data_IF_070407393695
#
_entry.id   IF_070407393695
#
_cell.length_a   1.000
_cell.length_b   1.000
_cell.length_c   1.000
_cell.angle_alpha   90.00
_cell.angle_beta   90.00
_cell.angle_gamma   90.00
#
_symmetry.space_group_name_H-M   'P 1'
#
loop_
_entity.id
_entity.type
_entity.pdbx_description
1 polymer ?
#
# COMPACT_ATOMS: atom_id res chain seq x y z
N UNK A 1 -53.48 -9.52 26.56
CA UNK A 1 -53.17 -8.75 25.44
C UNK A 1 -52.33 -6.76 25.99
N UNK A 2 -51.42 -6.88 25.80
CA UNK A 2 -51.07 -5.48 25.74
C UNK A 2 -49.28 -5.70 24.35
N UNK A 3 -49.47 -4.74 23.67
CA UNK A 3 -48.49 -4.81 22.19
C UNK A 3 -47.13 -4.62 23.06
N UNK A 4 -46.20 -5.46 22.37
CA UNK A 4 -44.91 -5.39 22.01
C UNK A 4 -44.29 -4.36 21.41
N UNK A 5 -43.70 -3.43 21.65
CA UNK A 5 -42.87 -2.24 20.66
C UNK A 5 -41.78 -3.10 19.91
N UNK A 6 -41.63 -2.43 18.62
CA UNK A 6 -40.66 -2.88 17.92
C UNK A 6 -39.87 -1.90 18.28
N UNK A 7 -38.29 -2.21 18.61
CA UNK A 7 -36.98 -1.65 19.03
C UNK A 7 -36.44 -1.64 17.41
N UNK A 8 -36.60 0.01 17.26
CA UNK A 8 -35.65 0.17 16.02
C UNK A 8 -34.07 -0.14 16.22
N UNK A 9 -33.56 -0.64 15.40
CA UNK A 9 -31.92 -1.14 15.48
C UNK A 9 -31.76 -0.16 14.43
N UNK A 10 -31.23 1.14 14.86
CA UNK A 10 -30.72 2.08 14.22
C UNK A 10 -29.12 1.34 13.75
N UNK A 11 -29.02 1.12 12.68
CA UNK A 11 -27.53 0.20 11.94
C UNK A 11 -26.71 1.65 11.78
N UNK A 12 -25.78 1.89 12.37
CA UNK A 12 -24.98 2.70 12.67
C UNK A 12 -23.87 2.68 11.04
N UNK A 13 -24.21 3.65 10.22
CA UNK A 13 -23.55 3.55 8.90
C UNK A 13 -22.31 3.85 9.46
N UNK A 14 -21.10 3.02 8.87
CA UNK A 14 -19.48 3.08 8.92
C UNK A 14 -19.35 4.19 7.82
N UNK A 15 -19.29 5.58 8.27
CA UNK A 15 -18.72 6.13 7.45
C UNK A 15 -16.57 5.79 7.20
N UNK A 16 -15.81 5.44 6.59
CA UNK A 16 -14.54 5.79 6.10
C UNK A 16 -14.28 6.54 7.20
N UNK A 17 -13.48 6.42 8.02
CA UNK A 17 -12.76 7.37 9.03
C UNK A 17 -11.69 7.43 7.69
N UNK A 18 -11.71 8.73 7.48
CA UNK A 18 -10.53 9.61 7.27
C UNK A 18 -9.80 10.18 8.70
N UNK A 19 -9.42 9.30 8.98
CA UNK A 19 -8.13 9.40 10.21
C UNK A 19 -7.16 10.60 9.74
N UNK A 20 -7.64 11.55 9.32
CA UNK A 20 -6.71 13.48 9.34
C UNK A 20 -6.38 12.81 11.01
N UNK A 21 -4.93 12.09 11.46
CA UNK A 21 -3.63 12.51 11.94
C UNK A 21 -3.04 13.50 11.31
N UNK A 22 -2.77 15.00 11.91
CA UNK A 22 -2.06 16.19 11.56
C UNK A 22 -0.59 15.59 11.21
N UNK A 23 -0.63 14.85 9.76
CA UNK A 23 0.88 14.78 8.98
C UNK A 23 0.92 16.18 8.92
N UNK A 24 2.00 17.10 9.08
CA UNK A 24 2.95 18.29 8.67
C UNK A 24 2.84 17.88 7.54
N UNK A 25 2.67 18.07 6.42
CA UNK A 25 2.75 18.71 5.35
C UNK A 25 4.34 18.94 5.16
N UNK A 26 5.11 18.27 4.60
CA UNK A 26 6.68 18.80 4.14
C UNK A 26 6.99 20.24 3.89
N UNK A 27 7.03 21.24 5.15
CA UNK A 27 7.42 22.39 3.77
C UNK A 27 8.79 22.51 2.96
N UNK A 28 8.67 21.29 2.17
CA UNK A 28 9.55 21.33 0.91
C UNK A 28 8.80 21.80 -0.50
N UNK A 29 10.04 22.09 -1.59
CA UNK A 29 9.35 22.24 -2.78
C UNK A 29 9.59 20.78 -3.71
N UNK A 30 8.16 20.74 -4.20
CA UNK A 30 8.19 19.33 -5.18
C UNK A 30 9.34 20.13 -6.82
N UNK A 31 9.64 19.37 -6.95
CA UNK A 31 10.22 19.45 -8.08
C UNK A 31 9.51 19.32 -9.38
N UNK A 32 8.52 18.55 -9.33
CA UNK A 32 7.99 17.75 -10.62
C UNK A 32 6.34 18.09 -10.17
N UNK A 33 5.38 18.32 -10.67
CA UNK A 33 3.86 18.40 -10.97
C UNK A 33 3.42 16.74 -10.40
N UNK A 34 4.17 16.16 -11.41
CA UNK A 34 3.76 14.87 -10.96
C UNK A 34 5.05 13.38 -12.08
N UNK A 35 5.23 12.44 -11.30
CA UNK A 35 6.32 11.68 -11.91
C UNK A 35 5.65 11.14 -13.39
N UNK A 36 6.74 11.80 -14.88
CA UNK A 36 6.52 11.78 -15.98
C UNK A 36 6.40 10.47 -16.87
N UNK A 37 6.40 9.09 -15.68
CA UNK A 37 7.26 7.77 -16.58
C UNK A 37 6.32 6.84 -16.00
N UNK A 38 6.16 5.50 -16.91
CA UNK A 38 5.49 4.45 -16.21
C UNK A 38 6.59 2.94 -16.01
N UNK A 39 6.57 2.66 -15.00
CA UNK A 39 7.80 1.72 -14.79
C UNK A 39 7.43 0.44 -15.39
N UNK A 40 6.73 -0.04 -15.89
CA UNK A 40 5.94 -0.98 -16.68
C UNK A 40 6.82 -1.52 -17.84
N UNK A 41 7.38 -0.81 -18.88
CA UNK A 41 8.08 -1.41 -19.70
C UNK A 41 9.20 -1.64 -19.06
N UNK A 42 9.33 -1.32 -17.97
CA UNK A 42 11.21 -1.83 -17.63
C UNK A 42 11.14 -2.74 -16.36
N UNK A 43 10.09 -3.14 -16.12
CA UNK A 43 9.79 -4.08 -15.29
C UNK A 43 9.48 -5.20 -16.15
N UNK A 44 9.81 -6.42 -15.58
CA UNK A 44 9.48 -7.77 -16.28
C UNK A 44 7.94 -8.00 -16.04
N UNK A 45 7.16 -8.86 -17.31
CA UNK A 45 6.12 -9.32 -17.19
C UNK A 45 5.86 -10.65 -16.64
N UNK A 46 4.55 -10.46 -15.94
CA UNK A 46 4.07 -11.92 -15.25
C UNK A 46 4.81 -12.94 -16.30
N UNK A 47 5.36 -14.16 -15.54
CA UNK A 47 5.60 -15.77 -16.09
C UNK A 47 4.98 -16.77 -15.02
N UNK A 48 4.36 -17.42 -16.19
CA UNK A 48 3.66 -18.82 -15.28
C UNK A 48 3.05 -18.57 -14.13
N UNK A 49 1.80 -18.13 -14.44
CA UNK A 49 1.09 -17.81 -13.11
C UNK A 49 -0.08 -18.93 -13.40
N UNK A 50 -0.70 -19.09 -12.29
CA UNK A 50 -1.86 -19.99 -11.98
C UNK A 50 -2.68 -19.00 -11.52
N UNK A 51 -3.82 -19.69 -11.89
CA UNK A 51 -5.27 -19.00 -11.26
C UNK A 51 -6.33 -20.00 -11.41
N UNK A 52 -6.98 -19.45 -10.08
CA UNK A 52 -7.93 -20.46 -9.72
C UNK A 52 -9.05 -19.40 -9.18
N UNK A 53 -10.01 -19.51 -9.90
CA UNK A 53 -11.35 -18.42 -9.28
C UNK A 53 -12.27 -19.13 -8.25
N UNK A 54 -12.56 -18.51 -7.63
CA UNK A 54 -13.07 -18.70 -6.18
C UNK A 54 -14.21 -19.58 -6.36
N UNK A 55 -15.53 -19.87 -5.63
CA UNK A 55 -16.97 -20.07 -5.46
C UNK A 55 -17.01 -18.87 -5.04
N UNK A 56 -18.58 -18.69 -4.92
CA UNK A 56 -18.92 -17.65 -4.78
C UNK A 56 -19.01 -17.75 -2.34
N UNK A 57 -19.10 -18.80 -2.09
CA UNK A 57 -19.04 -19.27 -1.03
C UNK A 57 -17.67 -18.96 -0.27
N UNK A 58 -16.73 -18.61 -1.25
CA UNK A 58 -15.17 -18.52 -0.88
C UNK A 58 -14.64 -17.22 -1.07
N UNK A 59 -15.14 -16.07 -1.42
CA UNK A 59 -15.29 -14.89 -1.57
C UNK A 59 -14.88 -13.97 -0.75
N UNK A 60 -13.69 -13.62 -0.33
CA UNK A 60 -13.78 -12.37 1.13
C UNK A 60 -14.93 -11.99 1.20
N UNK A 61 -15.15 -12.13 2.74
CA UNK A 61 -16.32 -10.80 3.01
C UNK A 61 -15.84 -9.08 2.67
N UNK A 62 -14.69 -8.87 2.64
CA UNK A 62 -14.05 -7.91 2.31
C UNK A 62 -14.50 -7.29 1.10
N UNK A 63 -14.67 -8.35 0.37
CA UNK A 63 -14.65 -8.32 -1.61
C UNK A 63 -16.20 -7.87 -1.42
N UNK A 64 -16.87 -8.79 -0.80
CA UNK A 64 -18.28 -8.43 -0.93
C UNK A 64 -19.10 -7.28 -0.29
N UNK A 65 -18.19 -6.57 0.96
CA UNK A 65 -18.72 -5.51 1.64
C UNK A 65 -18.57 -4.28 0.88
N UNK A 66 -17.80 -4.64 -0.46
CA UNK A 66 -18.08 -3.30 -1.68
C UNK A 66 -18.93 -3.76 -2.63
N UNK A 67 -20.12 -4.64 -2.43
CA UNK A 67 -20.74 -5.15 -3.70
C UNK A 67 -22.60 -4.93 -3.09
N UNK A 68 -22.63 -4.99 -2.33
CA UNK A 68 -24.12 -4.55 -1.85
C UNK A 68 -24.06 -4.27 -0.59
N UNK A 69 -24.97 -2.53 -0.31
CA UNK A 69 -26.11 -2.64 0.61
C UNK A 69 -27.62 -2.75 0.27
N UNK A 70 -28.35 -3.49 0.05
CA UNK A 70 -29.66 -3.58 -0.33
C UNK A 70 -30.49 -2.12 -0.29
N UNK A 71 -30.66 -1.74 -0.81
CA UNK A 71 -31.65 -0.51 -0.39
C UNK A 71 -30.41 1.09 -0.31
N UNK A 72 -29.42 0.66 -0.47
CA UNK A 72 -28.50 2.12 -0.92
C UNK A 72 -28.96 2.64 -2.24
N UNK A 73 -29.19 3.51 -2.69
CA UNK A 73 -29.42 4.21 -3.53
C UNK A 73 -28.82 5.39 -4.07
N UNK A 74 -27.61 5.11 -3.32
CA UNK A 74 -26.30 5.64 -3.10
C UNK A 74 -25.50 4.98 -4.69
N UNK A 75 -25.27 5.96 -5.68
CA UNK A 75 -24.35 5.67 -6.84
C UNK A 75 -22.59 5.62 -6.48
N UNK A 76 -22.85 5.07 -4.90
CA UNK A 76 -21.31 4.65 -4.15
C UNK A 76 -20.98 3.25 -4.33
N UNK A 77 -22.17 2.13 -4.53
CA UNK A 77 -21.60 0.80 -5.12
C UNK A 77 -20.58 0.92 -5.79
N UNK A 78 -19.00 0.71 -5.59
CA UNK A 78 -18.07 1.09 -6.76
C UNK A 78 -18.11 0.17 -7.45
N UNK A 79 -18.67 -1.17 -7.18
CA UNK A 79 -19.09 -2.59 -8.30
C UNK A 79 -20.44 -2.54 -8.54
N UNK A 80 -21.16 -2.25 -9.39
CA UNK A 80 -22.68 -1.92 -9.64
C UNK A 80 -22.95 -3.17 -10.33
N UNK A 81 -24.46 -4.15 -9.96
CA UNK A 81 -24.51 -5.07 -10.60
C UNK A 81 -25.76 -4.24 -11.45
N UNK A 82 -25.11 -3.84 -13.13
CA UNK A 82 -26.52 -3.28 -13.79
C UNK A 82 -27.50 -3.88 -13.81
N UNK A 83 -29.04 -3.79 -13.98
CA UNK A 83 -30.02 -4.22 -13.97
C UNK A 83 -30.16 -5.55 -15.13
N UNK A 84 -29.70 -5.04 -16.75
CA UNK A 84 -29.40 -5.87 -17.41
C UNK A 84 -28.33 -6.72 -17.46
N UNK A 85 -28.35 -7.24 -16.06
CA UNK A 85 -27.42 -8.53 -16.08
C UNK A 85 -28.13 -9.60 -15.23
N UNK A 86 -29.20 -10.17 -15.48
CA UNK A 86 -29.73 -10.98 -15.28
C UNK A 86 -30.04 -11.60 -13.44
N UNK A 87 -29.02 -10.39 -12.91
CA UNK A 87 -28.81 -10.84 -11.41
C UNK A 87 -27.71 -11.71 -11.27
N UNK A 88 -26.87 -12.14 -11.93
CA UNK A 88 -25.39 -12.10 -11.68
C UNK A 88 -24.50 -11.19 -11.34
N UNK A 89 -23.57 -12.25 -10.42
CA UNK A 89 -22.45 -10.95 -9.64
C UNK A 89 -21.60 -10.74 -11.40
N UNK A 90 -21.21 -9.79 -10.83
CA UNK A 90 -19.77 -9.10 -11.57
C UNK A 90 -18.62 -9.53 -10.94
N UNK A 91 -18.94 -9.75 -9.71
CA UNK A 91 -18.14 -9.34 -8.75
C UNK A 91 -16.88 -11.21 -8.95
N UNK A 92 -15.75 -10.96 -9.36
CA UNK A 92 -14.90 -12.26 -9.09
C UNK A 92 -14.36 -12.25 -8.24
N UNK A 93 -13.29 -13.25 -7.42
CA UNK A 93 -12.28 -13.47 -7.41
C UNK A 93 -11.52 -14.47 -7.60
N UNK A 94 -10.19 -14.46 -7.37
CA UNK A 94 -9.36 -14.90 -7.86
C UNK A 94 -7.95 -15.33 -6.91
N UNK A 95 -7.48 -16.55 -6.60
CA UNK A 95 -6.26 -16.85 -5.83
C UNK A 95 -5.28 -17.10 -7.04
N UNK A 96 -4.35 -16.38 -7.09
CA UNK A 96 -2.97 -16.43 -8.41
C UNK A 96 -1.74 -16.01 -7.74
N UNK A 97 -0.92 -17.33 -8.56
CA UNK A 97 0.40 -17.15 -7.84
C UNK A 97 1.27 -17.24 -9.11
N UNK A 98 2.47 -16.77 -8.52
CA UNK A 98 3.58 -16.43 -9.41
C UNK A 98 4.42 -17.31 -9.36
N UNK A 99 5.73 -17.57 -10.15
CA UNK A 99 6.67 -18.47 -10.68
C UNK A 99 7.75 -18.28 -9.31
N UNK A 100 8.15 -17.49 -9.01
CA UNK A 100 8.78 -16.59 -8.15
C UNK A 100 8.14 -16.36 -6.65
N UNK A 101 7.52 -17.50 -6.48
CA UNK A 101 6.82 -17.27 -4.75
C UNK A 101 6.02 -18.71 -4.64
N UNK A 102 5.86 -19.38 -3.81
CA UNK A 102 5.39 -20.80 -3.16
C UNK A 102 4.00 -20.44 -3.35
N UNK A 103 3.47 -21.94 -4.35
CA UNK A 103 2.40 -21.94 -4.30
C UNK A 103 1.21 -21.61 -3.13
N UNK A 104 1.72 -21.76 -1.80
CA UNK A 104 0.63 -21.84 -0.89
C UNK A 104 0.61 -20.50 -0.63
N UNK A 105 0.81 -19.60 -0.68
CA UNK A 105 -0.17 -18.54 -0.50
C UNK A 105 0.00 -17.52 -1.70
N UNK A 106 -1.17 -17.75 -2.62
CA UNK A 106 -1.91 -17.10 -3.71
C UNK A 106 -2.01 -15.39 -2.89
N UNK A 107 -1.91 -14.60 -4.10
CA UNK A 107 -2.26 -13.87 -3.84
C UNK A 107 -3.73 -13.75 -4.36
N UNK A 108 -4.92 -12.98 -3.49
CA UNK A 108 -6.51 -12.55 -3.90
C UNK A 108 -6.77 -11.58 -4.60
N UNK A 109 -7.34 -11.22 -5.59
CA UNK A 109 -7.83 -10.38 -6.41
C UNK A 109 -9.24 -10.50 -6.57
N UNK A 110 -9.72 -9.77 -6.28
CA UNK A 110 -11.19 -9.20 -6.10
C UNK A 110 -11.48 -8.42 -7.45
N UNK A 111 -11.93 -8.93 -8.51
CA UNK A 111 -12.08 -7.98 -9.50
C UNK A 111 -13.53 -7.99 -10.20
N UNK A 112 -13.97 -6.35 -10.31
CA UNK A 112 -15.25 -5.99 -10.74
C UNK A 112 -15.25 -5.94 -12.34
N UNK A 113 -16.60 -7.03 -13.10
CA UNK A 113 -16.41 -7.13 -14.31
C UNK A 113 -16.60 -5.63 -15.30
N UNK A 114 -16.94 -5.11 -14.48
CA UNK A 114 -17.26 -3.04 -15.21
C UNK A 114 -15.91 -2.51 -15.06
N UNK A 115 -14.84 -2.92 -14.48
CA UNK A 115 -13.67 -2.47 -14.17
C UNK A 115 -12.63 -2.09 -15.51
N UNK A 116 -12.52 -0.91 -15.68
CA UNK A 116 -11.82 -0.33 -17.10
C UNK A 116 -10.48 -1.63 -17.00
N UNK A 117 -9.98 -1.64 -16.17
CA UNK A 117 -8.53 -3.19 -15.70
C UNK A 117 -8.86 -4.30 -15.77
N UNK A 118 -8.97 -4.89 -16.84
CA UNK A 118 -8.83 -6.06 -17.08
C UNK A 118 -8.34 -6.82 -15.51
N UNK A 119 -8.72 -8.28 -15.58
CA UNK A 119 -8.30 -9.05 -14.34
C UNK A 119 -7.09 -10.02 -14.82
N UNK A 120 -6.68 -10.20 -16.19
CA UNK A 120 -4.88 -10.05 -17.28
C UNK A 120 -4.21 -9.09 -16.83
N UNK A 121 -4.34 -8.00 -16.95
CA UNK A 121 -3.87 -6.98 -16.49
C UNK A 121 -3.68 -6.38 -15.06
N UNK A 122 -4.62 -6.38 -14.46
CA UNK A 122 -4.09 -6.58 -12.85
C UNK A 122 -2.78 -7.44 -12.29
N UNK A 123 -3.34 -8.67 -13.10
CA UNK A 123 -2.79 -10.01 -12.46
C UNK A 123 -0.90 -9.55 -13.24
N UNK A 124 -0.81 -8.91 -14.21
CA UNK A 124 0.50 -8.50 -15.00
C UNK A 124 1.10 -7.44 -14.08
N UNK A 125 0.16 -6.35 -13.67
CA UNK A 125 0.54 -5.25 -13.09
C UNK A 125 1.22 -5.62 -11.88
N UNK A 126 0.52 -6.48 -11.39
CA UNK A 126 1.06 -7.37 -9.80
C UNK A 126 1.98 -8.18 -9.95
N UNK A 127 2.46 -8.57 -11.16
CA UNK A 127 3.42 -9.23 -11.40
C UNK A 127 5.03 -8.38 -11.75
N UNK A 128 4.68 -7.48 -11.80
CA UNK A 128 5.54 -6.14 -12.23
C UNK A 128 5.97 -5.35 -10.84
N UNK A 129 5.37 -5.61 -9.97
CA UNK A 129 5.77 -5.08 -8.52
C UNK A 129 6.77 -5.94 -8.19
N UNK A 130 8.03 -5.12 -7.79
CA UNK A 130 9.69 -6.08 -7.25
C UNK A 130 8.86 -6.66 -6.12
N UNK A 131 9.47 -8.10 -6.06
CA UNK A 131 9.25 -9.03 -5.22
C UNK A 131 9.33 -8.48 -3.25
N UNK A 132 10.53 -7.75 -3.11
CA UNK A 132 10.06 -7.52 -2.09
C UNK A 132 9.49 -6.35 -1.45
N UNK A 133 8.82 -5.73 -2.63
CA UNK A 133 7.59 -4.75 -1.59
C UNK A 133 6.33 -5.53 -2.35
N UNK A 134 6.52 -6.49 -3.10
CA UNK A 134 4.93 -7.45 -3.82
C UNK A 134 4.55 -7.90 -2.78
N UNK A 135 5.78 -8.79 -1.74
CA UNK A 135 5.20 -9.83 -0.67
C UNK A 135 4.75 -9.10 0.27
N UNK A 136 4.35 -8.04 0.67
CA UNK A 136 3.78 -6.86 1.73
C UNK A 136 2.24 -7.00 1.25
N UNK A 137 1.93 -6.70 -0.13
CA UNK A 137 0.82 -6.82 -0.52
C UNK A 137 -0.49 -8.21 0.02
N UNK A 138 -1.71 -7.17 0.39
CA UNK A 138 -2.57 -8.55 0.72
C UNK A 138 -3.81 -8.58 -0.45
N UNK A 139 -4.94 -8.51 0.11
CA UNK A 139 -6.07 -8.62 -0.78
C UNK A 139 -5.63 -7.70 -1.68
N UNK A 140 -6.20 -7.40 -3.18
CA UNK A 140 -5.88 -7.04 -4.42
C UNK A 140 -7.54 -6.88 -4.88
N UNK A 141 -8.30 -4.70 -4.74
CA UNK A 141 -9.93 -4.60 -5.70
C UNK A 141 -9.15 -4.05 -6.59
N UNK A 142 -9.82 -4.89 -7.27
CA UNK A 142 -10.40 -4.28 -8.89
C UNK A 142 -11.58 -3.70 -9.35
N UNK A 143 -11.64 -2.16 -9.27
CA UNK A 143 -12.66 -1.60 -9.05
C UNK A 143 -13.29 -0.67 -10.42
N UNK A 144 -14.50 -0.38 -10.86
CA UNK A 144 -14.20 0.49 -12.03
C UNK A 144 -14.28 2.05 -11.12
N UNK A 145 -13.98 3.02 -12.52
CA UNK A 145 -14.14 4.67 -12.08
C UNK A 145 -15.77 5.02 -11.37
N UNK A 146 -15.88 5.70 -10.89
CA UNK A 146 -16.76 6.27 -10.84
C UNK A 146 -17.40 7.85 -11.27
N UNK A 147 -17.73 7.66 -12.74
CA UNK A 147 -18.48 8.86 -13.20
C UNK A 147 -19.19 9.49 -13.01
N UNK A 148 -20.28 9.24 -11.62
CA UNK A 148 -21.13 9.70 -11.28
C UNK A 148 -20.81 10.41 -9.80
N UNK A 149 -19.66 10.20 -9.17
CA UNK A 149 -19.19 10.35 -8.51
C UNK A 149 -18.77 12.17 -8.05
N UNK A 150 -19.34 12.85 -6.89
CA UNK A 150 -19.19 14.23 -6.64
C UNK A 150 -17.95 15.17 -6.88
N UNK A 151 -16.97 13.92 -6.51
CA UNK A 151 -15.23 14.57 -7.14
C UNK A 151 -14.78 14.33 -8.53
N UNK A 152 -14.48 15.33 -9.16
CA UNK A 152 -13.18 15.13 -10.26
C UNK A 152 -12.47 13.85 -10.41
N UNK A 153 -12.30 13.52 -9.11
CA UNK A 153 -10.90 12.78 -9.20
C UNK A 153 -11.21 11.31 -9.56
N UNK A 154 -12.87 11.28 -9.35
CA UNK A 154 -13.75 9.78 -9.24
C UNK A 154 -13.79 9.16 -10.77
N UNK A 155 -13.19 9.99 -11.58
CA UNK A 155 -13.12 9.79 -12.77
C UNK A 155 -12.04 9.64 -13.44
N UNK A 156 -10.91 9.39 -13.31
CA UNK A 156 -9.70 9.27 -12.92
C UNK A 156 -8.74 8.07 -12.20
N UNK A 157 -7.90 7.19 -13.01
CA UNK A 157 -7.17 6.49 -12.04
C UNK A 157 -6.67 6.77 -11.05
N UNK A 158 -7.15 5.97 -9.72
CA UNK A 158 -6.61 6.02 -8.67
C UNK A 158 -6.63 5.00 -8.14
N UNK A 159 -5.92 5.14 -6.66
CA UNK A 159 -5.51 3.79 -5.78
C UNK A 159 -5.42 4.32 -4.34
N UNK A 160 -5.66 3.16 -2.96
CA UNK A 160 -5.00 3.67 -1.79
C UNK A 160 -5.09 2.09 -1.54
N UNK A 161 -4.28 1.86 0.13
CA UNK A 161 -3.76 0.78 0.33
C UNK A 161 -4.33 1.10 2.03
N UNK A 162 -5.12 -0.21 2.28
CA UNK A 162 -5.07 -0.07 3.46
C UNK A 162 -4.34 -0.69 4.44
N UNK A 163 -3.95 0.05 5.25
CA UNK A 163 -3.03 0.52 5.88
C UNK A 163 -2.57 -0.76 6.68
N UNK A 164 -3.39 -1.87 7.71
CA UNK A 164 -3.52 -2.64 8.60
C UNK A 164 -3.02 -3.76 7.78
N UNK A 165 -4.00 -4.22 6.88
CA UNK A 165 -4.59 -4.99 5.47
C UNK A 165 -3.68 -5.58 4.76
N UNK A 166 -2.74 -4.38 4.38
CA UNK A 166 -1.60 -4.28 2.95
C UNK A 166 -2.81 -4.15 1.46
N UNK A 167 -4.02 -3.73 1.89
CA UNK A 167 -4.90 -4.54 0.85
C UNK A 167 -4.93 -2.90 0.37
N UNK A 168 -5.31 -3.37 -1.41
CA UNK A 168 -4.85 -2.24 -2.10
C UNK A 168 -5.78 -1.97 -3.29
N UNK A 169 -6.86 -1.10 -3.25
CA UNK A 169 -7.72 -0.90 -4.07
C UNK A 169 -7.42 0.18 -5.27
N UNK A 170 -8.05 -0.41 -6.44
CA UNK A 170 -7.33 -0.13 -7.77
C UNK A 170 -8.71 0.45 -8.39
N UNK A 171 -8.61 1.88 -8.63
CA UNK A 171 -9.71 2.23 -9.73
C UNK A 171 -9.39 2.56 -11.25
N UNK A 172 -9.94 2.34 -12.04
CA UNK A 172 -9.67 2.53 -13.55
C UNK A 172 -8.71 1.62 -13.71
N UNK A 173 -7.79 2.46 -14.60
CA UNK A 173 -6.31 1.90 -15.41
C UNK A 173 -5.01 2.33 -14.59
N UNK A 174 -5.23 1.83 -13.34
CA UNK A 174 -3.98 2.52 -12.82
C UNK A 174 -2.79 2.03 -13.43
N UNK A 175 -1.73 2.41 -13.41
CA UNK A 175 -0.17 2.38 -14.24
C UNK A 175 0.40 1.94 -13.25
N UNK A 176 1.87 0.77 -13.47
CA UNK A 176 2.58 0.23 -12.85
C UNK A 176 3.46 0.51 -11.64
N UNK A 177 3.44 2.28 -11.77
CA UNK A 177 4.17 2.91 -11.10
C UNK A 177 2.89 3.10 -9.86
N UNK A 178 1.91 3.40 -9.87
CA UNK A 178 1.04 3.65 -9.08
C UNK A 178 0.89 1.68 -8.27
N UNK A 179 1.07 0.87 -8.94
CA UNK A 179 0.98 -0.45 -8.23
C UNK A 179 2.30 -0.60 -7.69
N UNK A 180 3.76 -0.45 -7.75
CA UNK A 180 4.61 -0.22 -7.15
C UNK A 180 4.62 0.89 -5.66
N UNK A 181 3.78 2.68 -5.79
CA UNK A 181 3.20 3.34 -5.20
C UNK A 181 2.40 2.45 -3.57
N UNK A 182 1.03 2.14 -4.16
CA UNK A 182 0.53 1.22 -3.40
C UNK A 182 1.19 0.37 -2.46
N UNK A 183 2.23 -0.75 -3.40
CA UNK A 183 3.27 -2.10 -2.42
C UNK A 183 4.06 -1.15 -1.52
N UNK A 184 4.53 0.07 -1.80
CA UNK A 184 5.20 0.64 -0.67
C UNK A 184 4.27 1.39 0.57
N UNK A 185 3.18 1.29 0.44
CA UNK A 185 2.41 1.66 1.58
C UNK A 185 2.32 0.27 2.43
N UNK A 186 1.83 -0.68 1.53
CA UNK A 186 1.51 -1.82 2.12
C UNK A 186 2.76 -2.49 3.34
N UNK A 187 4.46 -2.36 2.41
CA UNK A 187 5.37 -2.14 3.00
C UNK A 187 5.58 -1.23 4.48
N UNK A 188 5.46 0.02 4.15
CA UNK A 188 5.27 0.80 5.35
C UNK A 188 4.51 0.82 6.39
N UNK A 189 3.51 -0.03 6.41
CA UNK A 189 2.55 0.03 7.39
C UNK A 189 2.35 -1.83 7.91
N UNK A 190 3.57 -2.27 7.45
CA UNK A 190 3.42 -3.56 7.70
C UNK A 190 4.04 -3.87 9.14
N UNK A 191 4.72 -2.86 9.79
CA UNK A 191 5.47 -2.82 10.79
C UNK A 191 4.63 -2.89 11.87
N UNK A 192 3.25 -3.73 12.86
CA UNK A 192 2.74 -3.43 13.44
C UNK A 192 2.68 -2.30 14.51
N UNK A 193 4.17 -1.47 14.87
CA UNK A 193 4.01 -0.65 16.11
C UNK A 193 4.20 0.65 15.44
N UNK A 194 4.35 0.66 14.22
CA UNK A 194 4.36 2.07 13.70
C UNK A 194 4.48 2.19 12.18
N UNK A 195 4.31 2.89 11.06
CA UNK A 195 4.82 3.03 9.82
C UNK A 195 6.41 3.57 10.13
N UNK A 196 6.95 3.50 9.11
CA UNK A 196 8.56 3.54 8.62
C UNK A 196 8.36 4.79 8.37
N UNK A 197 7.29 5.50 7.70
CA UNK A 197 7.11 6.64 7.30
C UNK A 197 6.88 7.40 8.47
N UNK A 198 6.44 7.24 9.62
CA UNK A 198 6.84 7.47 11.06
C UNK A 198 7.74 7.63 12.11
N UNK A 199 8.85 6.79 11.34
CA UNK A 199 9.85 6.94 12.15
C UNK A 199 10.82 7.98 12.08
N UNK A 200 11.25 8.07 13.79
CA UNK A 200 12.18 9.66 13.58
C UNK A 200 13.49 9.70 12.54
N UNK A 201 13.88 8.72 11.73
CA UNK A 201 15.04 8.38 10.82
C UNK A 201 14.51 9.43 9.69
N UNK A 202 12.77 9.18 9.10
CA UNK A 202 12.84 9.40 8.24
C UNK A 202 12.37 10.63 8.25
N UNK A 203 11.41 11.12 9.33
CA UNK A 203 10.98 12.23 9.62
C UNK A 203 12.93 13.55 9.86
N UNK A 204 14.02 12.85 10.24
CA UNK A 204 14.82 13.72 10.33
C UNK A 204 15.30 14.05 8.81
N UNK A 205 15.51 13.03 8.02
CA UNK A 205 15.75 13.29 6.63
C UNK A 205 14.89 14.01 5.66
N UNK A 206 13.44 14.14 5.87
CA UNK A 206 12.58 15.35 5.41
C UNK A 206 13.15 16.53 5.90
N UNK A 207 13.45 16.63 7.32
CA UNK A 207 13.37 18.13 7.65
C UNK A 207 14.92 18.68 7.32
N UNK A 208 16.09 17.40 7.01
CA UNK A 208 17.23 18.09 6.28
C UNK A 208 17.21 18.32 4.99
N UNK A 209 16.31 18.36 4.56
CA UNK A 209 16.01 18.25 2.56
C UNK A 209 15.43 19.53 2.33
N UNK A 210 15.02 20.03 1.32
CA UNK A 210 15.14 21.32 0.67
C UNK A 210 13.58 20.97 -0.82
N UNK A 211 13.66 19.67 -0.42
CA UNK A 211 12.56 19.50 -2.06
C UNK A 211 11.80 17.90 -1.95
N UNK A 212 11.20 17.79 -2.35
CA UNK A 212 10.26 16.51 -2.90
C UNK A 212 10.45 16.07 -4.62
N UNK A 213 9.98 14.97 -4.65
CA UNK A 213 9.62 14.52 -5.71
C UNK A 213 8.40 15.39 -6.59
N UNK A 214 7.56 14.99 -6.57
CA UNK A 214 6.86 15.72 -6.84
C UNK A 214 5.26 16.54 -5.94
N UNK A 215 4.27 16.84 -6.46
CA UNK A 215 3.43 17.50 -6.25
C UNK A 215 2.55 16.70 -4.74
N UNK A 216 2.60 15.47 -5.44
CA UNK A 216 1.92 14.55 -4.35
C UNK A 216 2.50 14.17 -3.09
N UNK A 217 3.65 14.03 -3.38
CA UNK A 217 4.78 13.82 -2.20
C UNK A 217 4.59 14.70 -1.13
N UNK A 218 4.36 15.81 -1.63
CA UNK A 218 3.93 17.01 -0.83
C UNK A 218 2.72 17.17 0.65
N UNK A 219 1.97 15.97 0.12
CA UNK A 219 0.44 16.32 0.65
C UNK A 219 1.11 15.93 2.24
N UNK A 220 1.95 14.66 2.14
CA UNK A 220 2.18 14.37 3.83
C UNK A 220 3.46 13.31 3.46
N UNK A 221 3.51 13.08 4.85
CA UNK A 221 5.06 12.17 4.62
C UNK A 221 5.38 10.57 4.75
N UNK A 222 4.15 9.57 4.42
CA UNK A 222 3.38 8.81 4.03
C UNK A 222 3.30 8.74 2.74
N UNK A 223 2.88 9.86 1.96
CA UNK A 223 2.82 9.67 0.63
C UNK A 223 4.14 9.76 -0.30
N UNK A 224 5.26 10.42 0.78
CA UNK A 224 6.42 11.35 0.61
C UNK A 224 7.31 10.45 0.46
N UNK A 225 7.33 9.21 1.06
CA UNK A 225 7.82 8.11 1.16
C UNK A 225 7.57 7.01 0.57
N UNK A 226 6.00 6.66 -0.37
CA UNK A 226 5.56 6.30 -1.44
C UNK A 226 6.17 6.56 -2.56
N UNK A 227 6.51 8.11 -2.95
CA UNK A 227 6.87 8.16 -4.13
C UNK A 227 8.01 8.42 -4.26
N UNK A 228 9.19 8.52 -3.34
CA UNK A 228 10.80 8.56 -2.91
C UNK A 228 10.65 6.93 -3.29
N UNK A 229 9.96 5.63 -3.14
CA UNK A 229 10.41 4.14 -3.36
C UNK A 229 9.85 4.42 -4.59
N UNK A 230 8.49 4.96 -5.45
CA UNK A 230 8.90 4.94 -7.04
C UNK A 230 10.02 5.89 -7.48
N UNK A 231 10.87 6.64 -7.08
CA UNK A 231 11.53 7.56 -8.02
C UNK A 231 13.09 6.29 -7.91
N UNK A 232 13.23 5.72 -6.51
CA UNK A 232 14.47 5.04 -6.29
C UNK A 232 14.09 3.75 -7.01
N UNK A 233 12.82 2.82 -7.45
CA UNK A 233 12.53 1.55 -8.00
C UNK A 233 12.93 2.33 -9.28
N UNK A 234 12.85 3.48 -10.16
CA UNK A 234 12.96 3.80 -11.29
C UNK A 234 14.44 3.59 -11.75
N UNK A 235 15.25 4.68 -10.33
CA UNK A 235 17.02 5.02 -10.89
C UNK A 235 17.50 3.68 -10.29
N UNK A 236 17.25 2.35 -9.67
CA UNK A 236 17.90 1.27 -9.96
C UNK A 236 17.52 0.33 -10.88
N UNK A 237 16.44 0.49 -11.66
CA UNK A 237 16.15 0.11 -12.98
C UNK A 237 17.28 0.82 -14.42
N UNK A 238 17.28 2.28 -13.94
CA UNK A 238 18.07 3.06 -14.86
C UNK A 238 19.42 3.25 -14.78
N UNK A 239 20.08 2.34 -13.92
CA UNK A 239 21.43 2.00 -13.92
C UNK A 239 22.11 3.61 -12.80
N UNK A 240 21.08 3.78 -11.70
CA UNK A 240 21.10 4.87 -10.75
C UNK A 240 21.20 6.38 -11.76
N UNK A 241 20.42 6.13 -12.56
CA UNK A 241 19.87 7.72 -13.43
C UNK A 241 18.60 8.01 -12.60
N UNK A 242 18.05 9.28 -12.24
CA UNK A 242 16.69 9.42 -11.74
C UNK A 242 15.92 10.02 -12.73
N UNK A 243 14.62 9.73 -12.54
CA UNK A 243 13.54 10.13 -13.75
C UNK A 243 14.34 11.37 -14.35
N UNK A 244 13.68 12.09 -15.67
CA UNK A 244 13.70 12.96 -16.43
C UNK A 244 13.09 14.04 -15.41
N UNK A 245 13.37 14.98 -15.03
CA UNK A 245 13.25 16.29 -14.48
C UNK A 245 13.50 16.63 -13.36
N UNK A 246 14.41 15.69 -13.12
CA UNK A 246 14.14 14.95 -11.00
C UNK A 246 15.97 15.36 -10.55
N UNK A 247 16.22 15.99 -9.93
CA UNK A 247 17.75 15.35 -8.84
C UNK A 247 17.31 14.89 -7.77
N UNK A 248 18.31 14.30 -7.00
CA UNK A 248 18.44 13.97 -6.18
C UNK A 248 19.49 14.89 -4.89
N UNK A 249 19.64 15.54 -5.25
CA UNK A 249 20.78 16.98 -4.50
C UNK A 249 19.60 17.26 -3.61
N UNK A 250 18.80 17.89 -3.80
CA UNK A 250 18.15 18.58 -2.79
C UNK A 250 17.14 17.96 -1.49
N UNK A 251 16.56 16.50 -2.24
CA UNK A 251 16.13 15.47 -1.41
C UNK A 251 17.59 13.94 -1.38
N UNK A 252 18.54 14.50 -0.85
CA UNK A 252 19.49 13.24 -0.80
C UNK A 252 19.42 12.43 0.37
N UNK A 253 19.00 12.83 1.47
CA UNK A 253 18.76 12.43 2.88
C UNK A 253 17.49 11.31 3.06
N UNK A 254 16.34 12.07 1.93
CA UNK A 254 15.31 11.24 2.08
C UNK A 254 15.46 10.35 1.14
N UNK A 255 16.24 10.35 -0.02
CA UNK A 255 17.23 9.21 -1.12
C UNK A 255 17.98 7.92 -0.11
N UNK A 256 18.66 8.36 0.47
CA UNK A 256 19.35 7.37 0.81
C UNK A 256 19.26 6.78 2.18
N UNK A 257 17.66 7.45 2.84
CA UNK A 257 17.16 6.75 3.61
C UNK A 257 16.28 5.37 3.07
N UNK A 258 15.50 5.57 2.26
CA UNK A 258 14.74 4.89 1.99
C UNK A 258 15.75 3.70 0.92
N UNK A 259 16.70 3.93 0.21
CA UNK A 259 17.64 3.61 -0.01
C UNK A 259 18.39 2.62 0.78
N UNK A 260 18.58 2.62 2.48
CA UNK A 260 19.28 2.14 3.04
C UNK A 260 18.77 1.20 3.85
N UNK A 261 17.23 1.24 3.88
CA UNK A 261 16.16 0.16 4.03
C UNK A 261 16.63 -1.21 3.46
N UNK A 262 16.80 -2.50 4.27
CA UNK A 262 16.86 -3.69 3.87
C UNK A 262 16.28 -4.01 2.89
N UNK A 263 14.52 -4.21 2.95
CA UNK A 263 13.98 -4.16 1.47
C UNK A 263 14.18 -3.16 0.30
N UNK A 264 14.70 -2.43 0.62
CA UNK A 264 15.61 -1.67 -1.02
C UNK A 264 16.76 -2.08 -1.13
N UNK A 265 17.69 -2.96 -0.83
CA UNK A 265 18.92 -3.69 -1.28
C UNK A 265 18.39 -4.22 -2.43
N UNK A 266 19.27 -3.82 -3.41
CA UNK A 266 18.46 -4.77 -4.78
C UNK A 266 18.47 -6.05 -4.93
N UNK A 267 19.30 -6.75 -4.12
CA UNK A 267 18.77 -8.33 -4.25
C UNK A 267 17.55 -8.67 -3.23
N UNK A 268 17.44 -7.54 -2.55
CA UNK A 268 15.82 -8.02 -1.60
C UNK A 268 14.92 -7.73 -2.58
N UNK A 269 14.65 -6.61 -3.30
CA UNK A 269 13.89 -5.59 -3.92
C UNK A 269 13.66 -6.33 -4.83
N UNK A 270 14.90 -6.64 -5.83
CA UNK A 270 14.41 -7.42 -7.17
C UNK A 270 14.92 -9.15 -7.18
N UNK A 271 14.83 -9.49 -5.79
CA UNK A 271 15.04 -11.03 -5.38
C UNK A 271 14.18 -12.03 -6.77
N UNK A 272 14.25 -13.33 -6.63
CA UNK A 272 13.53 -14.34 -7.83
C UNK A 272 12.58 -15.14 -6.52
N UNK A 273 12.38 -14.61 -5.06
CA UNK A 273 11.81 -15.32 -4.01
C UNK A 273 11.05 -14.33 -3.12
N UNK A 274 9.82 -15.02 -2.65
CA UNK A 274 9.13 -14.32 -1.80
C UNK A 274 9.85 -14.78 -0.17
N UNK A 275 10.76 -15.44 -0.56
CA UNK A 275 11.41 -16.30 1.16
C UNK A 275 12.66 -15.65 1.08
N UNK A 276 13.09 -14.20 1.85
CA UNK A 276 13.70 -13.74 1.78
C UNK A 276 14.36 -13.72 3.07
N UNK A 277 13.66 -14.92 3.94
CA UNK A 277 14.23 -14.69 5.46
C UNK A 277 13.88 -13.72 6.58
N UNK A 278 14.47 -13.79 7.67
CA UNK A 278 14.30 -12.73 8.56
C UNK A 278 15.80 -11.52 8.13
N UNK A 279 16.48 -11.58 7.03
CA UNK A 279 17.64 -10.96 6.42
C UNK A 279 16.70 -9.85 6.44
N UNK A 280 15.93 -9.37 6.27
CA UNK A 280 14.82 -8.29 5.72
C UNK A 280 14.69 -7.16 6.91
N UNK A 281 15.34 -8.00 7.96
CA UNK A 281 15.17 -7.23 9.51
C UNK A 281 13.31 -6.71 9.70
N UNK A 282 12.20 -6.95 9.13
CA UNK A 282 11.56 -6.33 8.83
C UNK A 282 10.24 -7.06 7.94
N UNK A 283 10.72 -8.53 8.71
CA UNK A 283 9.35 -9.72 8.00
C UNK A 283 8.11 -9.43 9.51
N UNK A 284 8.33 -8.78 10.14
CA UNK A 284 7.25 -8.64 10.76
C UNK A 284 5.64 -7.71 9.59
N UNK A 285 5.74 -8.63 8.82
CA UNK A 285 4.16 -7.90 8.18
C UNK A 285 4.30 -8.60 6.89
N UNK A 286 5.51 -9.08 6.58
CA UNK A 286 5.04 -9.35 5.03
C UNK A 286 3.74 -10.99 5.21
N UNK A 287 3.44 -11.21 4.20
CA UNK A 287 1.69 -11.56 3.81
C UNK A 287 2.02 -13.31 2.74
N UNK A 288 3.36 -12.76 2.29
CA UNK A 288 4.16 -13.63 0.72
C UNK A 288 5.25 -14.06 1.44
N UNK A 289 5.59 -15.34 2.31
CA UNK A 289 7.22 -15.72 2.41
C UNK A 289 7.66 -16.80 2.15
N UNK A 290 6.68 -17.38 1.31
CA UNK A 290 6.94 -18.70 1.17
C UNK A 290 8.05 -19.28 -0.87
N UNK A 291 9.04 -19.95 -0.31
CA UNK A 291 9.86 -19.72 -1.49
C UNK A 291 9.01 -20.71 -2.87
N UNK A 292 8.96 -20.74 -3.84
CA UNK A 292 8.76 -22.10 -4.81
C UNK A 292 9.73 -22.70 -5.03
N UNK A 293 8.97 -24.59 -5.48
CA UNK A 293 9.33 -25.21 -5.32
C UNK A 293 10.63 -25.52 -6.07
N UNK A 294 10.98 -24.98 -7.15
CA UNK A 294 12.27 -24.35 -8.28
C UNK A 294 12.64 -22.84 -8.41
N UNK A 295 13.41 -22.62 -7.86
CA UNK A 295 14.33 -20.89 -8.46
C UNK A 295 14.39 -21.12 -10.16
N UNK A 296 13.60 -19.95 -10.40
CA UNK A 296 14.38 -19.48 -11.21
C UNK A 296 15.47 -18.46 -11.13
N UNK A 297 16.72 -19.11 -11.77
CA UNK A 297 17.59 -18.93 -11.76
C UNK A 297 17.75 -17.61 -13.06
N UNK A 298 16.83 -17.20 -14.01
CA UNK A 298 17.20 -16.30 -15.28
C UNK A 298 16.55 -15.34 -14.79
N UNK A 299 16.08 -14.93 -13.83
CA UNK A 299 15.36 -13.54 -13.12
C UNK A 299 16.24 -12.77 -12.32
N UNK A 300 17.83 -12.35 -13.22
CA UNK A 300 18.79 -11.52 -12.50
C UNK A 300 18.05 -9.86 -13.21
N UNK A 301 18.10 -9.36 -12.41
CA UNK A 301 18.01 -7.43 -12.50
C UNK A 301 19.42 -7.48 -13.03
N UNK A 302 19.47 -6.80 -13.90
CA UNK A 302 21.04 -5.69 -13.98
C UNK A 302 21.13 -4.78 -13.22
N UNK A 303 21.35 -4.98 -12.38
CA UNK A 303 21.65 -4.11 -10.77
C UNK A 303 22.95 -3.38 -11.30
N UNK A 304 23.03 -2.15 -11.41
CA UNK A 304 24.31 -1.45 -11.22
C UNK A 304 25.22 -1.59 -9.62
N UNK A 305 25.73 -2.03 -9.12
CA UNK A 305 26.31 -1.75 -7.30
C UNK A 305 26.51 -0.56 -7.20
N UNK A 306 25.79 -0.31 -6.13
CA UNK A 306 25.80 1.46 -5.55
C UNK A 306 26.89 1.51 -5.09
N UNK A 307 27.41 2.50 -5.58
CA UNK A 307 28.38 3.21 -4.66
C UNK A 307 28.92 2.86 -3.03
N UNK A 308 29.67 2.44 -2.41
CA UNK A 308 29.37 2.46 -0.93
C UNK A 308 29.69 3.40 -0.82
N UNK A 309 29.75 4.65 -0.63
CA UNK A 309 30.50 6.06 -0.51
C UNK A 309 29.38 6.96 -0.08
N UNK A 310 28.12 6.32 -0.34
CA UNK A 310 26.97 7.17 0.00
C UNK A 310 26.70 6.05 1.76
N UNK A 311 26.81 6.97 2.65
CA UNK A 311 27.24 7.16 3.86
C UNK A 311 25.71 6.64 4.51
N UNK A 312 25.06 5.40 3.74
CA UNK A 312 23.83 4.82 4.83
C UNK A 312 23.84 5.15 5.98
N UNK A 313 23.30 5.89 6.81
CA UNK A 313 22.97 6.08 7.74
C UNK A 313 22.33 4.89 8.57
N UNK A 314 23.89 4.20 9.28
CA UNK A 314 23.47 2.81 9.47
C UNK A 314 22.11 2.71 10.63
N UNK A 315 21.05 2.33 9.86
CA UNK A 315 19.55 2.51 10.77
C UNK A 315 20.08 2.19 12.09
N UNK A 316 19.81 2.90 12.74
CA UNK A 316 20.83 2.42 14.07
C UNK A 316 19.59 1.29 14.56
N UNK A 317 20.17 0.62 15.40
CA UNK A 317 20.13 -0.66 16.01
C UNK A 317 19.64 -0.28 17.50
N UNK A 318 18.97 0.91 17.46
CA UNK A 318 18.95 1.77 18.84
C UNK A 318 17.65 2.12 18.96
N UNK A 319 16.12 1.27 18.55
CA UNK A 319 14.87 1.56 18.87
C UNK A 319 15.23 0.35 20.19
N UNK A 320 16.16 -0.21 20.61
CA UNK A 320 15.68 -1.62 21.55
C UNK A 320 16.54 -1.45 22.83
N UNK A 321 17.60 -0.46 23.22
CA UNK A 321 18.19 -0.43 24.30
C UNK A 321 17.99 1.32 25.35
N UNK A 322 16.70 0.79 25.56
CA UNK A 322 16.09 1.70 26.82
C UNK A 322 16.27 1.21 27.97
N UNK A 323 17.62 1.14 28.45
CA UNK A 323 18.12 0.96 29.92
C UNK A 323 17.33 0.12 30.80
N UNK A 324 18.26 -1.38 31.17
CA UNK A 324 18.12 -1.93 32.71
C UNK A 324 18.82 -1.03 32.92
N UNK A 325 18.15 -0.75 34.30
CA UNK A 325 19.07 -0.32 35.44
C UNK A 325 18.76 0.92 36.24
N UNK A 326 17.62 0.54 37.31
CA UNK A 326 17.80 0.79 38.59
C UNK A 326 16.21 1.28 39.05
N UNK A 327 16.13 0.07 39.83
CA UNK A 327 14.58 0.27 40.76
C UNK A 327 14.78 0.88 41.29
N UNK A 328 13.57 2.00 41.23
CA UNK A 328 12.84 2.74 42.26
C UNK A 328 11.21 2.37 42.80
N UNK A 329 10.88 1.67 43.60
CA UNK A 329 9.81 1.39 43.39
C UNK A 329 8.89 2.89 43.66
N UNK A 330 7.82 2.83 42.71
CA UNK A 330 6.40 3.68 43.30
C UNK A 330 5.20 3.15 42.61
N UNK A 331 4.79 2.23 43.64
CA UNK A 331 3.11 2.06 43.44
C UNK A 331 2.31 3.08 42.61
N UNK A 332 1.35 3.13 42.04
CA UNK A 332 -0.30 3.32 42.22
C UNK A 332 -1.04 3.60 40.96
N UNK A 333 -1.74 2.39 41.12
CA UNK A 333 -3.11 2.60 40.72
C UNK A 333 -3.72 2.39 39.26
N UNK A 334 -3.80 1.81 38.24
CA UNK A 334 -5.28 2.16 37.16
C UNK A 334 -6.14 3.25 37.74
N UNK A 335 -6.59 4.09 36.62
CA UNK A 335 -8.10 4.46 36.47
C UNK A 335 -8.52 4.23 34.97
N UNK A 336 -9.44 3.44 35.14
CA UNK A 336 -10.96 3.29 34.08
C UNK A 336 -10.96 5.05 33.94
N UNK A 337 -11.11 5.66 32.48
CA UNK A 337 -11.88 6.57 32.49
C UNK A 337 -12.86 6.19 31.22
N UNK A 338 -14.09 6.55 31.50
CA UNK A 338 -15.48 6.75 30.45
C UNK A 338 -14.93 7.67 29.39
N UNK A 339 -15.75 7.44 28.78
CA UNK A 339 -15.70 8.96 27.18
C UNK A 339 -16.99 9.36 27.91
N UNK A 340 -17.01 10.62 28.46
CA UNK A 340 -17.64 11.45 28.43
C UNK A 340 -18.08 12.46 27.29
N UNK A 341 -19.55 12.57 26.98
CA UNK A 341 -20.26 13.60 26.15
C UNK A 341 -20.10 14.97 26.21
N UNK A 342 -19.52 15.93 25.31
CA UNK A 342 -19.54 17.09 25.84
C UNK A 342 -20.21 17.72 24.30
N UNK A 343 -21.80 18.40 24.83
CA UNK A 343 -22.20 19.15 23.50
C UNK A 343 -21.80 20.51 23.79
N UNK A 344 -21.55 20.78 22.96
CA UNK A 344 -21.36 22.91 22.72
C UNK A 344 -22.13 22.83 21.41
N UNK A 345 -23.05 24.44 22.12
CA UNK A 345 -23.99 25.11 21.39
C UNK A 345 -23.52 25.73 20.78
N UNK A 346 -24.23 26.15 19.95
CA UNK A 346 -23.93 27.75 19.11
C UNK A 346 -24.87 28.32 19.39
N UNK A 347 -25.67 29.62 19.51
CA UNK A 347 -26.65 30.11 19.61
C UNK A 347 -26.06 31.48 18.84
N UNK A 348 -27.17 31.99 18.11
CA UNK A 348 -27.49 33.19 17.26
C UNK A 348 -26.34 33.49 16.73
#
# INVERSE_FOLDING_TARGET
MRLGTRRSLSTALCTPAEISAPSLAPNLTAQLSSLPFDLGPSLPPARNTSLTQLSREEIPSRCLAFFNAPGSTSATTECVDTPEANGTLQLTAWDVTYEDCGALQPWRICHCGQAEMSLDTAIDRLARVPVGLRRFVGLVMVQPLNPLGDDPSDNTPRAYTELESGEIHFFGDAQVDTWVHESSHAFDFSTYSSPISNSSGWQSAIAADTCTTDTYAQSNRIEDFAQMTVTLVYALLHSNHTPPGLTVSCMQNQFDFVQGLAAYAPEMLFGNTCDLGDEDGEGNGARHTQEPATLDATRTFSTVPLDPSSTAIKTEERARNGGRGSQSRFSWALPVYSIGLLLLFVGS
#
